data_IF_614839272576
#
_entry.id   IF_614839272576
#
_cell.length_a   1.000
_cell.length_b   1.000
_cell.length_c   1.000
_cell.angle_alpha   90.00
_cell.angle_beta   90.00
_cell.angle_gamma   90.00
#
_symmetry.space_group_name_H-M   'P 1'
#
loop_
_entity.id
_entity.type
_entity.pdbx_description
1 polymer ?
#
# COMPACT_ATOMS: atom_id res chain seq x y z
N UNK A 1 39.08 1.27 -17.65
CA UNK A 1 38.39 2.58 -18.42
C UNK A 1 37.08 1.52 -18.20
N UNK A 2 35.89 1.62 -17.54
CA UNK A 2 35.37 3.40 -17.03
C UNK A 2 34.50 2.16 -15.72
N UNK A 3 34.24 2.57 -14.29
CA UNK A 3 33.97 2.07 -13.47
C UNK A 3 31.73 2.73 -13.56
N UNK A 4 30.90 1.79 -13.99
CA UNK A 4 29.68 1.30 -13.64
C UNK A 4 29.47 1.57 -12.28
N UNK A 5 30.04 2.90 -11.46
CA UNK A 5 29.39 3.49 -10.19
C UNK A 5 27.74 3.22 -10.69
N UNK A 6 27.76 2.01 -9.97
CA UNK A 6 25.77 1.72 -9.32
C UNK A 6 25.95 2.21 -7.79
N UNK A 7 26.21 3.53 -7.27
CA UNK A 7 26.07 4.26 -6.35
C UNK A 7 24.53 4.80 -5.95
N UNK A 8 24.02 3.74 -5.75
CA UNK A 8 22.67 3.59 -5.04
C UNK A 8 22.44 2.85 -4.13
N UNK A 9 23.36 2.06 -3.80
CA UNK A 9 23.27 1.17 -2.33
C UNK A 9 23.03 1.58 -1.11
N UNK A 10 22.79 2.88 -1.06
CA UNK A 10 22.66 3.47 0.37
C UNK A 10 21.82 3.14 1.12
N UNK A 11 21.78 2.61 2.57
CA UNK A 11 21.05 2.06 2.66
C UNK A 11 19.70 3.20 3.39
N UNK A 12 18.37 3.14 3.30
CA UNK A 12 17.40 3.57 3.93
C UNK A 12 17.36 3.33 4.56
N UNK A 13 16.86 4.67 5.47
CA UNK A 13 16.09 5.14 7.17
C UNK A 13 15.10 5.86 7.21
N UNK A 14 14.34 5.57 8.08
CA UNK A 14 13.11 5.76 8.65
C UNK A 14 13.34 7.09 9.84
N UNK A 15 13.35 8.34 9.58
CA UNK A 15 12.82 8.84 11.31
C UNK A 15 11.63 9.35 11.20
N UNK A 16 10.75 8.63 12.29
CA UNK A 16 9.64 8.75 12.44
C UNK A 16 9.01 9.55 13.31
N UNK A 17 8.21 10.77 13.55
CA UNK A 17 7.89 11.68 14.63
C UNK A 17 6.96 10.67 15.32
N UNK A 18 6.31 9.84 14.70
CA UNK A 18 5.75 9.11 15.65
C UNK A 18 6.02 7.36 16.11
N UNK A 19 6.03 7.29 17.26
CA UNK A 19 6.32 6.12 17.65
C UNK A 19 6.17 4.65 16.57
N UNK A 20 7.18 3.89 16.70
CA UNK A 20 6.93 3.30 15.45
C UNK A 20 6.08 1.86 16.20
N UNK A 21 5.35 0.98 15.98
CA UNK A 21 4.72 0.30 15.84
C UNK A 21 5.56 -1.00 15.97
N UNK A 22 5.96 -1.52 16.75
CA UNK A 22 6.71 -2.36 17.20
C UNK A 22 6.30 -3.92 18.30
N UNK A 23 4.97 -4.53 17.28
CA UNK A 23 4.49 -5.57 18.37
C UNK A 23 5.19 -7.12 17.67
N UNK A 24 4.53 -7.79 19.04
CA UNK A 24 4.52 -9.33 18.94
C UNK A 24 3.11 -9.89 18.52
N UNK A 25 2.34 -9.08 18.96
CA UNK A 25 0.74 -9.58 18.30
C UNK A 25 -0.04 -8.81 17.42
N UNK A 26 -0.72 -9.47 16.31
CA UNK A 26 -1.14 -8.76 14.87
C UNK A 26 -2.15 -7.88 14.61
N UNK A 27 -3.23 -8.07 16.50
CA UNK A 27 -4.04 -6.92 16.40
C UNK A 27 -3.15 -5.16 16.71
N UNK A 28 -2.31 -5.40 16.92
CA UNK A 28 -1.61 -3.81 16.99
C UNK A 28 -1.08 -3.13 15.74
N UNK A 29 -1.12 -4.10 14.84
CA UNK A 29 -0.87 -3.68 13.17
C UNK A 29 -2.28 -2.94 12.24
N UNK A 30 -3.27 -3.32 12.87
CA UNK A 30 -4.62 -3.55 11.73
C UNK A 30 -4.94 -2.18 11.74
N UNK A 31 -4.79 -0.72 12.17
CA UNK A 31 -4.88 0.62 12.00
C UNK A 31 -3.82 1.12 10.57
N UNK A 32 -2.57 0.52 11.00
CA UNK A 32 -1.83 0.57 9.79
C UNK A 32 -2.34 -0.20 8.57
N UNK A 33 -2.48 -1.42 8.55
CA UNK A 33 -2.88 -2.05 7.64
C UNK A 33 -4.11 -2.26 7.10
N UNK A 34 -5.35 -1.76 7.70
CA UNK A 34 -6.46 -1.31 7.02
C UNK A 34 -6.80 0.07 5.93
N UNK A 35 -5.33 1.11 6.16
CA UNK A 35 -4.66 1.86 5.23
C UNK A 35 -4.03 1.67 3.96
N UNK A 36 -4.98 0.56 3.22
CA UNK A 36 -4.38 0.12 1.82
C UNK A 36 -3.52 1.20 1.08
N UNK A 37 -4.05 2.55 1.03
CA UNK A 37 -3.63 3.45 -0.02
C UNK A 37 -2.06 4.55 0.58
N UNK A 38 -2.52 4.26 2.18
CA UNK A 38 -0.86 4.50 2.35
C UNK A 38 0.14 4.15 2.45
N UNK A 39 1.19 4.32 2.23
CA UNK A 39 2.74 3.63 1.98
C UNK A 39 2.81 3.34 3.50
N UNK A 40 3.35 2.33 3.33
CA UNK A 40 4.19 1.28 4.65
C UNK A 40 5.39 1.32 4.68
N UNK A 41 6.01 1.73 5.19
CA UNK A 41 7.48 1.29 5.54
C UNK A 41 7.64 -0.09 7.12
N UNK A 42 8.90 -1.01 6.24
CA UNK A 42 9.14 -1.60 7.62
C UNK A 42 10.48 -1.63 7.78
N UNK A 43 10.79 -1.75 9.10
CA UNK A 43 11.99 -1.14 9.45
C UNK A 43 12.13 -2.00 10.66
N UNK A 44 13.65 -1.74 10.88
CA UNK A 44 13.97 -2.82 11.76
C UNK A 44 15.27 -2.20 13.02
N UNK A 45 14.49 -2.62 14.41
CA UNK A 45 15.18 -2.29 15.40
C UNK A 45 16.20 -2.81 15.74
N UNK A 46 17.52 -2.40 15.23
CA UNK A 46 19.30 -2.41 15.91
C UNK A 46 18.99 -3.43 16.87
N UNK A 47 18.72 -2.75 17.77
CA UNK A 47 18.76 -3.40 19.48
C UNK A 47 17.82 -4.42 19.34
N UNK A 48 16.79 -4.97 19.20
CA UNK A 48 16.18 -5.50 19.94
C UNK A 48 16.13 -6.35 18.83
N UNK A 49 16.13 -6.17 17.28
CA UNK A 49 16.37 -7.24 16.27
C UNK A 49 14.35 -7.55 15.93
N UNK A 50 13.49 -6.41 16.42
CA UNK A 50 12.56 -6.58 15.82
C UNK A 50 12.26 -5.99 14.31
N UNK A 51 11.26 -6.81 14.18
CA UNK A 51 10.39 -5.57 12.54
C UNK A 51 9.00 -4.71 13.31
N UNK A 52 9.09 -3.56 13.08
CA UNK A 52 7.94 -2.69 13.23
C UNK A 52 7.55 -2.24 11.50
N UNK A 53 6.66 -1.59 11.58
CA UNK A 53 5.65 -0.99 10.66
C UNK A 53 5.76 0.29 11.08
N UNK A 54 6.08 1.48 10.02
CA UNK A 54 5.34 3.23 10.42
C UNK A 54 5.30 3.07 9.03
N UNK A 55 4.27 4.58 8.81
CA UNK A 55 3.40 5.13 7.94
C UNK A 55 4.92 5.74 6.71
N UNK A 56 4.85 5.69 5.22
CA UNK A 56 5.90 6.02 4.51
C UNK A 56 5.96 7.31 4.40
N UNK A 57 5.99 8.13 5.91
CA UNK A 57 6.73 9.50 5.71
C UNK A 57 8.04 9.80 6.29
N UNK A 58 9.01 10.58 5.87
CA UNK A 58 10.13 10.72 6.30
C UNK A 58 11.00 9.70 5.91
N UNK A 59 11.40 9.16 4.51
CA UNK A 59 12.46 8.37 4.59
C UNK A 59 13.42 8.76 3.82
N UNK A 60 14.98 8.98 4.13
CA UNK A 60 16.27 9.62 3.94
C UNK A 60 17.08 8.26 3.81
N UNK A 61 18.03 8.79 3.45
CA UNK A 61 19.56 8.00 2.53
C UNK A 61 20.89 8.04 3.80
N UNK A 62 20.59 8.91 4.60
CA UNK A 62 21.50 9.06 5.62
C UNK A 62 20.79 8.84 7.35
N UNK A 63 21.15 8.05 8.20
CA UNK A 63 21.14 8.57 9.30
C UNK A 63 21.11 9.53 10.26
N UNK A 64 20.65 10.68 9.58
CA UNK A 64 20.84 11.99 10.37
C UNK A 64 20.01 12.19 11.74
N UNK A 65 19.27 11.44 12.05
CA UNK A 65 18.71 11.39 13.57
C UNK A 65 18.97 10.02 14.31
N UNK A 66 18.96 10.29 15.61
CA UNK A 66 19.68 9.12 16.75
C UNK A 66 18.54 8.55 16.64
N UNK A 67 16.94 8.75 16.15
CA UNK A 67 15.97 8.11 16.09
C UNK A 67 15.44 7.31 14.63
N UNK A 68 16.78 7.59 13.83
CA UNK A 68 16.56 6.62 12.33
C UNK A 68 16.43 5.10 12.49
N UNK A 69 15.39 4.78 11.86
CA UNK A 69 15.38 3.02 11.78
C UNK A 69 15.77 2.42 10.07
N UNK A 70 16.61 1.57 10.47
CA UNK A 70 16.91 1.19 9.16
C UNK A 70 15.75 0.62 8.61
N UNK A 71 15.94 0.71 7.00
CA UNK A 71 14.42 -0.03 6.42
C UNK A 71 14.83 -1.30 5.78
N UNK A 72 13.90 -2.30 5.69
CA UNK A 72 14.12 -3.74 5.08
C UNK A 72 12.51 -3.42 4.24
N UNK A 73 11.83 -2.90 3.92
CA UNK A 73 10.89 -3.08 3.06
C UNK A 73 9.81 -1.60 2.89
N UNK A 74 8.86 -1.35 1.46
CA UNK A 74 8.41 -0.49 1.47
C UNK A 74 7.30 -1.28 0.86
N UNK A 75 6.14 -0.83 1.38
CA UNK A 75 4.63 -1.57 0.31
C UNK A 75 4.27 0.07 0.16
N UNK A 76 4.42 0.26 -1.30
CA UNK A 76 3.48 1.40 -1.83
C UNK A 76 1.99 1.68 -1.83
N UNK A 77 1.42 2.45 -1.61
CA UNK A 77 0.01 2.65 -1.70
C UNK A 77 -0.85 1.57 -2.66
N UNK A 78 -1.56 0.99 -2.63
CA UNK A 78 -2.14 0.37 -3.36
C UNK A 78 -3.94 0.50 -3.98
N UNK A 79 -3.99 1.12 -4.78
CA UNK A 79 -5.39 1.69 -5.35
C UNK A 79 -6.16 0.56 -5.89
N UNK A 80 -8.03 0.51 -5.15
CA UNK A 80 -8.25 -1.05 -5.84
C UNK A 80 -8.93 -0.47 -7.33
N UNK A 81 -8.90 0.65 -8.12
CA UNK A 81 -9.04 0.90 -9.28
C UNK A 81 -7.74 0.42 -10.17
N UNK A 82 -6.60 0.51 -9.64
CA UNK A 82 -5.41 -0.16 -10.23
C UNK A 82 -5.17 -1.36 -9.99
N UNK A 83 -6.05 -2.69 -9.88
CA UNK A 83 -5.94 -4.15 -9.23
C UNK A 83 -6.55 -4.77 -10.58
N UNK A 84 -5.77 -4.83 -11.28
CA UNK A 84 -5.68 -5.12 -12.77
C UNK A 84 -5.33 -4.54 -13.70
N UNK A 85 -6.47 -4.93 -14.78
CA UNK A 85 -5.76 -4.29 -16.39
C UNK A 85 -6.66 -2.73 -16.67
N UNK A 86 -5.86 -2.05 -16.67
CA UNK A 86 -6.10 -0.20 -16.53
C UNK A 86 -7.40 -0.22 -18.09
N UNK A 87 -6.93 -0.92 -19.33
CA UNK A 87 -7.43 -1.04 -20.28
C UNK A 87 -8.97 -1.55 -20.34
N UNK A 88 -9.43 -2.66 -19.55
CA UNK A 88 -10.62 -2.48 -19.03
C UNK A 88 -11.67 -1.99 -18.73
N UNK A 89 -10.84 -1.17 -17.44
CA UNK A 89 -11.68 0.31 -17.12
C UNK A 89 -12.06 1.18 -18.02
N UNK A 90 -11.02 1.82 -18.86
CA UNK A 90 -10.99 2.48 -19.96
C UNK A 90 -12.07 1.73 -21.14
N UNK A 91 -11.93 0.75 -21.09
CA UNK A 91 -13.35 0.23 -22.24
C UNK A 91 -14.44 0.42 -21.93
N UNK A 92 -14.99 -0.07 -20.31
CA UNK A 92 -16.25 -0.13 -20.39
C UNK A 92 -16.63 1.10 -19.03
N UNK A 93 -15.53 2.09 -18.93
CA UNK A 93 -16.44 3.29 -18.18
C UNK A 93 -16.61 3.09 -16.54
N UNK A 94 -16.16 1.84 -16.26
CA UNK A 94 -16.13 1.84 -14.96
C UNK A 94 -14.67 2.64 -13.70
N UNK A 95 -15.05 2.20 -12.61
CA UNK A 95 -14.09 2.96 -11.73
C UNK A 95 -13.21 1.79 -11.17
N UNK A 96 -13.71 0.61 -10.67
CA UNK A 96 -13.27 -0.74 -10.72
C UNK A 96 -13.45 -1.52 -11.73
N UNK A 97 -12.09 -2.42 -12.06
CA UNK A 97 -11.57 -3.44 -12.78
C UNK A 97 -12.84 -5.08 -12.44
N UNK A 98 -13.80 -4.68 -11.86
CA UNK A 98 -14.64 -5.87 -11.68
C UNK A 98 -16.11 -5.49 -11.99
N UNK A 99 -16.97 -7.05 -12.50
CA UNK A 99 -18.38 -6.59 -12.93
C UNK A 99 -19.52 -7.81 -11.81
N UNK A 100 -20.45 -7.37 -11.74
CA UNK A 100 -21.12 -8.04 -11.35
C UNK A 100 -21.45 -8.95 -11.65
N UNK A 101 -21.27 -10.85 -11.84
CA UNK A 101 -21.73 -11.76 -12.31
C UNK A 101 -23.40 -11.87 -12.59
N UNK A 102 -23.85 -12.25 -14.24
CA UNK A 102 -25.23 -13.12 -14.77
C UNK A 102 -25.20 -14.34 -13.50
N UNK A 103 -26.46 -14.04 -12.83
CA UNK A 103 -27.10 -15.07 -12.02
C UNK A 103 -28.87 -15.63 -12.11
N UNK A 104 -28.63 -16.61 -12.58
CA UNK A 104 -30.29 -17.41 -13.15
C UNK A 104 -31.37 -16.74 -12.25
N UNK A 105 -32.40 -16.98 -12.54
CA UNK A 105 -33.69 -16.89 -11.72
C UNK A 105 -33.73 -15.51 -11.46
N UNK A 106 -33.37 -14.26 -12.02
CA UNK A 106 -33.17 -12.69 -11.50
C UNK A 106 -32.61 -12.90 -10.04
N UNK A 107 -31.74 -13.36 -9.78
CA UNK A 107 -30.78 -13.09 -8.45
C UNK A 107 -30.25 -11.75 -8.42
N UNK A 108 -29.42 -11.84 -10.19
CA UNK A 108 -29.21 -10.30 -10.24
C UNK A 108 -30.13 -9.41 -10.52
N UNK A 109 -30.84 -9.10 -9.63
CA UNK A 109 -32.26 -8.26 -9.82
C UNK A 109 -31.59 -6.84 -10.34
N UNK A 110 -32.67 -6.19 -10.75
CA UNK A 110 -32.05 -4.60 -11.64
C UNK A 110 -32.20 -4.07 -10.26
N UNK A 111 -32.84 -3.95 -9.09
CA UNK A 111 -32.19 -3.26 -8.02
C UNK A 111 -30.28 -3.36 -7.94
N UNK A 112 -30.14 -4.48 -7.73
CA UNK A 112 -28.72 -4.78 -7.68
C UNK A 112 -27.72 -4.24 -9.01
N UNK A 113 -27.67 -4.47 -10.09
CA UNK A 113 -27.22 -4.22 -11.46
C UNK A 113 -27.26 -2.53 -11.43
N UNK A 114 -28.50 -1.05 -11.02
CA UNK A 114 -28.43 -0.13 -10.79
C UNK A 114 -27.59 0.85 -9.66
N UNK A 115 -27.78 -0.57 -8.18
CA UNK A 115 -26.76 0.17 -7.36
C UNK A 115 -25.67 0.04 -7.49
N UNK A 116 -24.92 -0.95 -8.30
CA UNK A 116 -23.83 -1.38 -9.02
C UNK A 116 -23.36 -0.40 -9.82
N UNK A 117 -23.78 0.16 -11.07
CA UNK A 117 -23.98 0.87 -11.79
C UNK A 117 -23.48 2.40 -11.18
N UNK A 118 -24.30 2.91 -10.49
CA UNK A 118 -23.93 3.77 -9.71
C UNK A 118 -23.24 4.09 -9.12
N UNK A 119 -22.35 3.07 -8.32
CA UNK A 119 -20.96 3.13 -7.60
C UNK A 119 -20.06 2.69 -8.59
N UNK A 120 -19.60 1.80 -9.71
CA UNK A 120 -18.83 1.72 -10.26
C UNK A 120 -18.97 2.95 -11.87
N UNK A 121 -19.77 3.31 -12.46
CA UNK A 121 -19.39 4.43 -13.32
C UNK A 121 -19.23 5.40 -13.08
N UNK A 122 -18.24 5.61 -14.00
CA UNK A 122 -17.24 7.32 -14.11
C UNK A 122 -17.89 7.90 -15.08
N UNK A 123 -18.42 9.44 -15.28
CA UNK A 123 -18.72 9.88 -16.05
C UNK A 123 -18.05 11.17 -16.79
#
# INVERSE_FOLDING_TARGET
MGLTENALHGQLYCASPTDPVFSSTSKDFSPLVEDIQSAIVLILDPRTRRIGIVRGDNIHISPESTNAFPIRGILPPIYPERLGDQGFVETHGLRFPYVGGEMALGISTPTMVIALGKVCWVF
#
